data_IF_519203458445
#
_entry.id   IF_519203458445
#
_cell.length_a   1.000
_cell.length_b   1.000
_cell.length_c   1.000
_cell.angle_alpha   90.00
_cell.angle_beta   90.00
_cell.angle_gamma   90.00
#
_symmetry.space_group_name_H-M   'P 1'
#
loop_
_entity.id
_entity.type
_entity.pdbx_description
1 polymer ?
#
# COMPACT_ATOMS: atom_id res chain seq x y z
N UNK A 1 28.87 -5.42 -24.12
CA UNK A 1 28.55 -4.12 -22.87
C UNK A 1 28.38 -5.05 -21.34
N UNK A 2 28.39 -6.23 -21.60
CA UNK A 2 27.26 -7.01 -20.35
C UNK A 2 29.17 -7.82 -19.38
N UNK A 3 29.84 -7.70 -20.35
CA UNK A 3 30.97 -8.25 -19.02
C UNK A 3 31.58 -7.30 -18.37
N UNK A 4 31.38 -5.97 -18.76
CA UNK A 4 32.03 -4.96 -17.82
C UNK A 4 31.29 -5.03 -16.45
N UNK A 5 30.54 -5.25 -16.83
CA UNK A 5 28.95 -5.30 -15.63
C UNK A 5 29.14 -5.99 -14.08
N UNK A 6 30.23 -7.56 -15.22
CA UNK A 6 30.40 -8.39 -13.67
C UNK A 6 31.18 -8.38 -12.64
N UNK A 7 30.76 -8.02 -11.44
CA UNK A 7 30.73 -7.89 -10.30
C UNK A 7 30.91 -9.46 -9.31
N UNK A 8 32.18 -9.64 -8.52
CA UNK A 8 32.39 -10.80 -7.78
C UNK A 8 30.92 -10.60 -7.01
N UNK A 9 30.64 -11.35 -6.26
CA UNK A 9 29.55 -11.45 -4.91
C UNK A 9 29.40 -12.93 -4.42
N UNK A 10 29.21 -12.57 -2.91
CA UNK A 10 30.32 -13.21 -1.48
C UNK A 10 28.83 -14.51 -1.26
N UNK A 11 27.59 -13.88 -2.09
CA UNK A 11 26.05 -14.72 -1.71
C UNK A 11 26.29 -15.99 -2.82
N UNK A 12 26.79 -16.88 -2.26
CA UNK A 12 26.53 -18.33 -3.05
C UNK A 12 25.78 -18.58 -4.06
N UNK A 13 24.21 -18.19 -3.61
CA UNK A 13 23.20 -18.34 -4.36
C UNK A 13 23.04 -17.37 -5.51
N UNK A 14 23.65 -16.51 -5.37
CA UNK A 14 24.09 -15.51 -7.29
C UNK A 14 25.24 -16.25 -8.08
N UNK A 15 24.19 -16.10 -9.29
CA UNK A 15 25.09 -16.61 -10.16
C UNK A 15 25.91 -15.51 -10.97
N UNK A 16 25.00 -14.86 -11.21
CA UNK A 16 25.90 -13.56 -12.06
C UNK A 16 25.16 -12.45 -10.97
N UNK A 17 26.20 -11.53 -10.65
CA UNK A 17 26.04 -9.89 -10.29
C UNK A 17 26.45 -8.59 -11.23
N UNK A 18 25.89 -8.02 -11.61
CA UNK A 18 26.23 -7.18 -12.46
C UNK A 18 25.86 -5.81 -11.81
N UNK A 19 26.84 -4.88 -12.10
CA UNK A 19 26.51 -3.04 -11.68
C UNK A 19 26.82 -2.34 -12.58
N UNK A 20 25.96 -1.32 -12.62
CA UNK A 20 25.39 -0.69 -13.93
C UNK A 20 25.49 0.47 -13.14
N UNK A 21 25.47 2.14 -13.93
CA UNK A 21 24.76 3.36 -13.26
C UNK A 21 23.62 3.16 -12.67
N UNK A 22 23.19 3.28 -11.53
CA UNK A 22 22.33 3.37 -10.57
C UNK A 22 21.58 2.64 -10.67
N UNK A 23 22.05 0.92 -10.96
CA UNK A 23 21.05 -0.28 -11.08
C UNK A 23 22.30 -0.76 -10.33
N UNK A 24 21.18 -2.12 -10.05
CA UNK A 24 22.40 -3.59 -9.85
C UNK A 24 21.30 -4.89 -10.25
N UNK A 25 21.90 -6.27 -10.64
CA UNK A 25 21.08 -7.21 -11.48
C UNK A 25 21.94 -8.30 -10.87
N UNK A 26 21.19 -9.23 -9.78
CA UNK A 26 21.23 -10.22 -9.06
C UNK A 26 20.35 -11.21 -9.91
N UNK A 27 21.36 -12.07 -10.76
CA UNK A 27 20.70 -13.59 -11.11
C UNK A 27 20.79 -14.71 -10.43
N UNK A 28 20.09 -15.24 -9.80
CA UNK A 28 20.08 -16.25 -8.50
C UNK A 28 20.19 -17.84 -9.52
N UNK A 29 20.86 -18.96 -8.82
CA UNK A 29 20.95 -19.91 -9.39
C UNK A 29 19.41 -20.59 -9.42
N UNK A 30 18.70 -19.88 -8.52
CA UNK A 30 17.14 -20.32 -8.88
C UNK A 30 16.60 -19.79 -10.59
N UNK A 31 17.35 -19.16 -11.17
CA UNK A 31 16.59 -17.65 -12.31
C UNK A 31 16.04 -16.84 -11.94
N UNK A 32 15.61 -16.47 -10.39
CA UNK A 32 15.34 -15.50 -10.31
C UNK A 32 16.20 -14.18 -10.97
N UNK A 33 15.26 -13.22 -11.17
CA UNK A 33 16.50 -11.90 -11.78
C UNK A 33 15.91 -10.66 -10.33
N UNK A 34 16.72 -9.98 -9.49
CA UNK A 34 16.20 -9.19 -9.07
C UNK A 34 17.39 -7.95 -9.57
N UNK A 35 16.37 -6.75 -9.83
CA UNK A 35 16.82 -5.53 -10.10
C UNK A 35 16.49 -4.41 -8.77
N UNK A 36 17.52 -3.48 -8.96
CA UNK A 36 17.96 -2.86 -7.72
C UNK A 36 18.37 -1.32 -8.12
N UNK A 37 17.91 -0.14 -7.99
CA UNK A 37 18.54 1.19 -7.93
C UNK A 37 17.70 1.75 -8.79
N UNK A 38 17.19 3.18 -9.14
CA UNK A 38 17.34 4.39 -9.80
C UNK A 38 16.75 4.11 -11.41
N UNK A 39 17.88 3.39 -11.76
CA UNK A 39 17.52 2.59 -13.33
C UNK A 39 17.09 1.39 -13.36
N UNK A 40 16.88 0.69 -12.46
CA UNK A 40 16.22 -0.84 -12.49
C UNK A 40 15.29 -0.99 -13.49
N UNK A 41 14.14 -0.35 -13.67
CA UNK A 41 13.46 -0.46 -14.83
C UNK A 41 14.15 -0.41 -16.01
N UNK A 42 14.56 0.47 -16.60
CA UNK A 42 15.35 1.02 -18.00
C UNK A 42 16.28 -0.22 -18.28
N UNK A 43 16.61 -1.27 -17.45
CA UNK A 43 17.20 -2.56 -17.62
C UNK A 43 16.23 -3.84 -17.14
N UNK A 44 15.30 -3.80 -17.02
CA UNK A 44 14.14 -4.72 -16.67
C UNK A 44 13.84 -4.98 -18.24
N UNK A 45 13.81 -4.36 -19.06
CA UNK A 45 13.26 -4.91 -20.40
C UNK A 45 14.53 -5.81 -21.40
N UNK A 46 15.64 -5.70 -21.00
CA UNK A 46 16.83 -6.67 -21.17
C UNK A 46 16.62 -7.57 -20.80
N UNK A 47 15.73 -8.60 -19.89
CA UNK A 47 15.36 -9.31 -19.53
C UNK A 47 13.72 -9.81 -19.62
N UNK A 48 13.77 -9.64 -20.66
CA UNK A 48 11.57 -9.73 -21.03
C UNK A 48 10.91 -9.60 -20.37
N UNK A 49 11.32 -8.74 -19.31
CA UNK A 49 10.07 -8.18 -18.33
C UNK A 49 9.94 -7.01 -18.33
N UNK A 50 8.93 -6.72 -18.91
CA UNK A 50 7.69 -5.73 -19.37
C UNK A 50 7.75 -5.69 -18.27
N UNK A 51 7.58 -4.04 -17.26
CA UNK A 51 7.47 -3.73 -16.08
C UNK A 51 5.86 -3.83 -16.47
N UNK A 52 4.84 -5.48 -15.90
CA UNK A 52 3.46 -4.90 -16.45
C UNK A 52 3.44 -3.81 -15.24
N UNK A 53 3.22 -2.68 -15.84
CA UNK A 53 1.88 -1.88 -15.10
C UNK A 53 1.05 -2.34 -15.29
N UNK A 54 0.92 -3.38 -13.64
CA UNK A 54 -0.98 -3.83 -13.63
C UNK A 54 -1.53 -2.33 -13.97
N UNK A 55 -1.83 -2.67 -15.09
CA UNK A 55 -3.08 -1.64 -15.47
C UNK A 55 -4.03 -2.10 -14.26
N UNK A 56 -3.77 -1.46 -12.87
CA UNK A 56 -5.10 -1.46 -12.28
C UNK A 56 -6.26 -1.29 -12.87
N UNK A 57 -6.85 -2.65 -12.54
CA UNK A 57 -8.46 -2.94 -13.02
C UNK A 57 -9.02 -1.89 -12.55
N UNK A 58 -9.34 -0.77 -12.08
CA UNK A 58 -9.93 0.14 -11.40
C UNK A 58 -10.49 1.16 -12.54
N UNK A 59 -10.93 1.04 -13.68
CA UNK A 59 -11.92 2.27 -14.17
C UNK A 59 -13.32 2.47 -13.62
N UNK A 60 -13.04 2.86 -12.48
CA UNK A 60 -13.86 3.27 -11.31
C UNK A 60 -13.51 3.66 -10.49
N UNK A 61 -14.32 4.66 -9.88
CA UNK A 61 -14.06 5.09 -8.46
C UNK A 61 -14.16 4.56 -7.33
N UNK A 62 -13.23 4.46 -6.32
CA UNK A 62 -13.42 3.76 -4.94
C UNK A 62 -12.57 4.30 -4.29
N UNK A 63 -12.73 3.40 -3.08
CA UNK A 63 -12.18 3.79 -1.65
C UNK A 63 -11.24 2.60 -1.21
N UNK A 64 -9.73 3.36 -1.12
CA UNK A 64 -8.82 2.38 -0.49
C UNK A 64 -8.53 2.75 0.60
N UNK A 65 -8.14 1.59 1.74
CA UNK A 65 -7.56 1.83 2.66
C UNK A 65 -6.56 0.80 3.26
N UNK A 66 -5.50 1.38 3.91
CA UNK A 66 -4.64 0.58 5.15
C UNK A 66 -3.49 1.68 6.09
N UNK A 67 -3.50 0.65 6.63
CA UNK A 67 -2.72 1.23 8.21
C UNK A 67 -1.51 1.09 8.13
N UNK A 68 -0.87 1.96 8.82
CA UNK A 68 0.51 1.98 9.53
C UNK A 68 0.51 2.21 10.70
N UNK A 69 1.52 1.75 11.21
CA UNK A 69 2.19 1.68 13.19
C UNK A 69 1.99 -0.13 13.18
N UNK A 70 1.21 -0.57 12.74
CA UNK A 70 1.13 -2.22 13.52
C UNK A 70 2.26 -3.03 13.04
N UNK A 71 2.31 -3.11 15.37
CA UNK A 71 3.78 -3.73 14.91
C UNK A 71 5.09 -2.80 15.70
N UNK A 72 5.14 -1.51 15.36
CA UNK A 72 5.60 -0.80 16.04
C UNK A 72 6.01 -0.94 17.32
N UNK A 73 7.07 -1.28 18.21
CA UNK A 73 6.75 -1.06 19.45
C UNK A 73 6.60 0.28 20.39
N UNK A 74 6.73 1.90 19.21
CA UNK A 74 6.87 3.16 20.18
C UNK A 74 5.93 3.47 18.56
N UNK A 75 4.89 4.45 18.74
CA UNK A 75 3.93 4.88 18.32
C UNK A 75 2.60 5.12 18.06
N UNK A 76 1.83 5.74 17.10
CA UNK A 76 0.79 5.32 17.24
C UNK A 76 0.08 4.21 15.67
N UNK A 77 -0.90 3.68 15.78
CA UNK A 77 -1.61 3.35 14.65
C UNK A 77 -2.10 4.37 14.51
N UNK A 78 -2.15 4.51 12.74
CA UNK A 78 -2.58 5.33 11.70
C UNK A 78 -3.63 4.21 10.60
N UNK A 79 -4.51 4.67 10.33
CA UNK A 79 -5.51 4.40 9.13
C UNK A 79 -6.00 5.35 8.69
N UNK A 80 -5.83 5.33 7.27
CA UNK A 80 -6.85 6.25 6.63
C UNK A 80 -7.09 5.36 5.37
N UNK A 81 -8.22 6.31 4.69
CA UNK A 81 -9.50 5.91 3.56
C UNK A 81 -8.98 7.00 2.59
N UNK A 82 -8.87 6.76 1.41
CA UNK A 82 -8.62 7.59 0.28
C UNK A 82 -9.42 7.29 -0.88
N UNK A 83 -10.18 8.11 -1.55
CA UNK A 83 -10.82 8.45 -2.34
C UNK A 83 -10.71 8.41 -3.71
N UNK A 84 -10.39 7.90 -4.56
CA UNK A 84 -9.48 7.73 -5.97
C UNK A 84 -10.50 7.61 -6.78
N UNK A 85 -10.40 8.14 -8.48
CA UNK A 85 -11.34 8.05 -9.59
C UNK A 85 -10.82 7.78 -10.24
N UNK A 86 -10.66 7.72 -11.71
CA UNK A 86 -10.02 6.80 -12.98
C UNK A 86 -9.16 8.19 -13.35
N UNK A 87 -10.11 9.56 -13.71
CA UNK A 87 -9.03 10.61 -13.76
C UNK A 87 -7.87 10.74 -13.10
N UNK A 88 -7.65 10.54 -11.79
CA UNK A 88 -6.62 11.11 -10.96
C UNK A 88 -5.34 9.73 -11.20
N UNK A 89 -5.91 8.92 -11.91
CA UNK A 89 -5.06 7.80 -11.97
C UNK A 89 -3.74 8.58 -12.71
N UNK A 90 -3.60 8.59 -14.14
CA UNK A 90 -2.48 9.63 -14.60
C UNK A 90 -1.96 10.45 -13.69
N UNK A 91 -2.31 11.11 -13.06
CA UNK A 91 -1.60 12.25 -12.13
C UNK A 91 -1.12 11.53 -11.03
N UNK A 92 -1.57 10.35 -10.20
CA UNK A 92 -1.00 9.62 -9.07
C UNK A 92 0.08 8.82 -9.68
N UNK A 93 0.07 8.43 -10.75
CA UNK A 93 1.37 7.50 -11.08
C UNK A 93 2.46 8.13 -11.58
N UNK A 94 2.24 9.19 -12.24
CA UNK A 94 3.16 10.61 -12.81
C UNK A 94 3.64 10.93 -11.30
N UNK A 95 3.29 11.06 -10.16
CA UNK A 95 3.84 11.42 -8.93
C UNK A 95 4.49 10.62 -8.36
N UNK A 96 4.46 9.07 -8.74
CA UNK A 96 5.40 8.10 -8.69
C UNK A 96 4.57 7.15 -7.27
N UNK A 97 3.47 7.19 -6.91
CA UNK A 97 2.50 6.53 -6.21
C UNK A 97 2.60 4.79 -6.72
N UNK A 98 2.77 4.40 -5.43
CA UNK A 98 3.01 2.51 -5.40
C UNK A 98 3.32 2.15 -3.83
N UNK A 99 3.48 0.98 -4.28
CA UNK A 99 3.81 0.11 -2.78
C UNK A 99 4.63 1.22 -1.72
N UNK A 100 4.35 1.61 -1.25
CA UNK A 100 4.72 2.25 0.20
C UNK A 100 6.44 1.65 0.43
N UNK A 101 6.84 0.37 0.85
CA UNK A 101 7.60 -0.39 1.09
C UNK A 101 8.96 0.13 -0.25
N UNK A 102 8.52 0.45 -1.43
CA UNK A 102 9.64 0.41 -2.36
C UNK A 102 10.02 1.72 -2.91
N UNK A 103 8.96 2.77 -1.52
CA UNK A 103 9.47 4.40 -1.91
C UNK A 103 10.87 4.59 -0.56
N UNK A 104 11.25 6.02 -0.99
CA UNK A 104 11.90 6.12 0.24
C UNK A 104 11.19 6.95 1.26
N UNK A 105 11.65 7.03 2.28
CA UNK A 105 11.05 8.42 3.34
C UNK A 105 10.82 10.00 3.18
N UNK A 106 11.87 10.11 1.85
CA UNK A 106 12.14 11.41 1.17
C UNK A 106 11.17 11.66 0.21
N UNK A 107 10.81 10.69 -0.42
CA UNK A 107 9.78 10.71 -1.90
C UNK A 107 8.48 10.37 -1.05
N UNK A 108 8.25 9.65 0.25
CA UNK A 108 7.05 9.82 0.63
C UNK A 108 6.45 11.07 1.52
N UNK A 109 7.58 12.05 1.82
CA UNK A 109 7.33 13.46 2.73
C UNK A 109 7.19 14.50 1.48
N UNK A 110 7.66 14.27 -0.15
CA UNK A 110 7.63 15.19 -0.99
C UNK A 110 6.28 15.06 -1.74
N UNK A 111 5.84 13.70 -1.53
CA UNK A 111 4.10 13.25 -2.20
C UNK A 111 3.17 13.35 -1.44
N UNK A 112 3.03 13.05 0.04
CA UNK A 112 2.50 13.49 0.89
C UNK A 112 1.62 14.55 1.19
N UNK A 113 2.05 16.29 0.85
CA UNK A 113 1.34 17.02 1.03
C UNK A 113 0.42 17.15 -0.38
N UNK A 114 1.18 16.68 -1.50
CA UNK A 114 0.07 17.15 -2.60
C UNK A 114 -0.83 16.54 -2.54
N UNK A 115 -0.85 14.53 -2.38
CA UNK A 115 -1.55 13.67 -1.87
C UNK A 115 -2.85 14.40 -0.89
N UNK A 116 -2.67 14.95 -0.17
CA UNK A 116 -3.58 15.53 1.06
C UNK A 116 -4.53 16.55 0.37
N UNK A 117 -3.73 17.58 -0.58
CA UNK A 117 -4.31 18.85 -1.04
C UNK A 117 -5.43 18.21 -1.99
N UNK A 118 -5.19 16.86 -3.01
CA UNK A 118 -5.90 16.49 -4.54
C UNK A 118 -6.31 15.61 -3.95
N UNK A 119 -6.47 14.55 -3.12
CA UNK A 119 -7.54 13.28 -2.81
C UNK A 119 -7.99 13.57 -1.79
N UNK A 120 -9.38 13.05 -1.84
CA UNK A 120 -10.15 13.39 -0.89
C UNK A 120 -9.77 12.05 -0.10
N UNK A 121 -9.94 12.33 1.32
CA UNK A 121 -9.26 11.36 2.43
C UNK A 121 -9.72 11.54 3.84
N UNK A 122 -9.56 10.47 4.42
CA UNK A 122 -9.81 10.38 5.87
C UNK A 122 -8.57 9.85 6.65
N UNK A 123 -7.94 10.23 7.68
CA UNK A 123 -7.28 9.72 8.30
C UNK A 123 -7.54 9.64 9.64
N UNK A 124 -7.35 8.63 10.72
CA UNK A 124 -7.10 8.50 12.06
C UNK A 124 -6.16 7.86 12.47
N UNK A 125 -5.77 8.50 13.34
CA UNK A 125 -4.62 8.42 14.74
C UNK A 125 -5.07 7.96 15.61
N UNK A 126 -4.44 6.45 16.20
CA UNK A 126 -4.93 5.99 17.60
C UNK A 126 -3.93 6.30 18.55
N UNK A 127 -3.54 6.67 19.36
CA UNK A 127 -2.38 6.98 19.99
C UNK A 127 -1.74 5.97 21.14
N UNK A 128 -0.31 5.50 21.06
CA UNK A 128 -0.37 4.27 22.06
C UNK A 128 -0.92 4.37 23.50
N UNK A 129 -1.23 5.67 23.87
CA UNK A 129 -2.31 6.16 25.59
C UNK A 129 -3.83 5.16 24.77
N UNK A 130 -4.15 5.53 24.14
CA UNK A 130 -5.14 5.40 23.81
C UNK A 130 -5.21 4.10 23.28
N UNK A 131 -4.94 3.39 22.52
CA UNK A 131 -4.39 1.85 22.37
C UNK A 131 -4.50 1.24 23.43
N UNK A 132 -3.47 1.47 24.42
CA UNK A 132 -3.39 0.94 25.81
C UNK A 132 -4.93 0.72 26.63
N UNK A 133 -5.55 1.91 26.80
CA UNK A 133 -6.54 2.40 27.31
C UNK A 133 -7.67 1.20 26.67
N UNK A 134 -8.21 0.83 25.50
CA UNK A 134 -9.21 0.53 24.53
C UNK A 134 -8.46 -1.15 24.98
N UNK A 135 -7.07 -1.18 24.27
CA UNK A 135 -7.34 -3.08 24.43
C UNK A 135 -7.53 -3.84 25.85
N UNK A 136 -8.04 -5.03 25.70
CA UNK A 136 -8.30 -6.02 26.59
C UNK A 136 -10.17 -5.45 27.18
N UNK A 137 -10.05 -4.42 27.15
CA UNK A 137 -11.48 -4.01 27.55
C UNK A 137 -13.02 -4.35 26.50
N UNK A 138 -12.86 -3.39 25.62
CA UNK A 138 -13.24 -3.61 24.38
C UNK A 138 -13.03 -3.96 23.60
N UNK A 139 -11.59 -3.72 22.85
CA UNK A 139 -10.80 -4.53 21.88
C UNK A 139 -10.18 -5.17 22.27
N UNK A 140 -9.32 -6.25 20.85
CA UNK A 140 -8.39 -7.02 20.57
C UNK A 140 -7.37 -6.35 19.08
N UNK A 141 -6.48 -6.52 19.54
CA UNK A 141 -5.36 -6.41 17.98
C UNK A 141 -6.11 -6.00 16.37
N UNK A 142 -7.03 -7.11 16.19
CA UNK A 142 -7.76 -7.17 15.17
C UNK A 142 -8.66 -6.29 15.39
N UNK A 143 -10.21 -6.85 16.34
CA UNK A 143 -10.88 -5.75 16.08
C UNK A 143 -10.76 -4.34 16.45
N UNK A 144 -9.68 -3.37 17.01
CA UNK A 144 -9.43 -2.47 16.96
C UNK A 144 -9.05 -2.09 15.36
N UNK A 145 -8.22 -2.11 14.94
CA UNK A 145 -8.35 -2.06 13.21
C UNK A 145 -9.33 -2.07 12.45
N UNK A 146 -10.21 -2.90 12.73
CA UNK A 146 -12.10 -3.46 12.13
C UNK A 146 -12.52 -2.04 12.16
N UNK A 147 -12.37 -1.83 13.55
CA UNK A 147 -12.50 -0.14 14.04
C UNK A 147 -12.73 0.96 13.63
N UNK A 148 -11.26 1.05 13.53
CA UNK A 148 -10.64 2.53 12.54
C UNK A 148 -10.55 2.07 10.78
N UNK A 149 -10.85 1.34 10.34
CA UNK A 149 -11.09 0.93 9.08
C UNK A 149 -12.43 1.35 8.76
N UNK A 150 -13.46 1.15 9.36
CA UNK A 150 -14.81 1.04 9.31
C UNK A 150 -15.36 2.87 9.29
N UNK A 151 -14.61 3.11 10.79
CA UNK A 151 -14.61 4.96 10.98
C UNK A 151 -14.18 5.45 10.07
N UNK A 152 -12.73 5.36 9.18
CA UNK A 152 -12.43 6.36 8.48
C UNK A 152 -13.31 5.80 6.70
N UNK A 153 -13.50 4.78 6.39
CA UNK A 153 -14.34 4.35 5.71
C UNK A 153 -15.76 5.25 5.54
N UNK A 154 -16.49 5.39 7.03
CA UNK A 154 -17.47 5.87 7.43
C UNK A 154 -17.74 7.28 7.10
N UNK A 155 -16.67 8.00 7.90
CA UNK A 155 -16.23 9.68 7.57
C UNK A 155 -16.10 9.55 6.05
N UNK A 156 -15.13 9.22 5.53
CA UNK A 156 -14.88 9.40 4.10
C UNK A 156 -16.56 9.34 3.05
N UNK A 157 -16.94 8.75 3.50
CA UNK A 157 -18.67 8.57 2.87
C UNK A 157 -19.40 9.90 2.85
N UNK A 158 -19.22 10.33 4.66
CA UNK A 158 -20.09 11.43 5.05
C UNK A 158 -19.31 12.66 4.24
N UNK A 159 -18.14 12.92 3.42
CA UNK A 159 -18.11 13.70 2.61
C UNK A 159 -18.58 13.76 1.38
N UNK A 160 -19.86 12.83 0.89
CA UNK A 160 -20.65 12.76 -0.46
C UNK A 160 -19.61 12.01 -1.19
N UNK A 161 -18.59 11.35 -1.38
CA UNK A 161 -17.83 10.72 -2.16
C UNK A 161 -18.87 9.48 -2.60
N UNK A 162 -18.60 9.03 -3.76
CA UNK A 162 -19.23 7.58 -4.23
C UNK A 162 -18.69 6.93 -4.79
N UNK A 163 -18.21 5.68 -4.06
CA UNK A 163 -17.46 4.84 -4.19
C UNK A 163 -18.47 3.82 -5.05
N UNK A 164 -17.73 2.89 -6.39
CA UNK A 164 -18.30 1.70 -6.31
C UNK A 164 -17.66 0.32 -5.61
N UNK A 165 -16.98 0.71 -5.18
CA UNK A 165 -16.45 -0.30 -4.63
C UNK A 165 -15.14 0.17 -3.46
N UNK A 166 -15.11 -0.78 -2.39
CA UNK A 166 -14.29 -0.57 -1.12
C UNK A 166 -13.45 -1.44 -0.81
N UNK A 167 -12.09 -1.33 -1.23
CA UNK A 167 -11.15 -2.31 -0.47
C UNK A 167 -10.27 -1.87 0.92
N UNK A 168 -9.80 -2.97 1.56
CA UNK A 168 -8.97 -2.74 2.49
C UNK A 168 -7.90 -3.61 2.24
N UNK A 169 -6.53 -3.45 2.14
CA UNK A 169 -5.75 -4.18 2.55
C UNK A 169 -5.83 -5.08 4.00
N UNK A 170 -5.35 -6.76 3.68
CA UNK A 170 -6.62 -7.48 4.02
C UNK A 170 -4.81 -7.95 5.34
N UNK A 171 -5.39 -7.36 6.50
CA UNK A 171 -4.97 -7.86 7.98
C UNK A 171 -5.29 -8.80 8.46
N UNK A 172 -6.67 -9.44 8.30
CA UNK A 172 -7.42 -10.36 8.65
C UNK A 172 -8.50 -11.34 7.73
N UNK A 173 -8.56 -12.17 8.10
CA UNK A 173 -9.58 -13.06 7.38
C UNK A 173 -11.12 -12.19 7.56
N UNK A 174 -11.84 -12.85 6.24
CA UNK A 174 -13.04 -12.04 6.18
C UNK A 174 -14.14 -12.33 7.26
N UNK A 175 -14.38 -13.34 7.48
CA UNK A 175 -14.88 -14.14 8.26
C UNK A 175 -14.60 -13.47 9.33
N UNK A 176 -13.46 -12.96 10.36
CA UNK A 176 -12.89 -12.32 11.40
C UNK A 176 -13.60 -11.08 11.22
N UNK A 177 -12.99 -10.43 10.17
CA UNK A 177 -13.68 -9.00 9.67
C UNK A 177 -15.23 -8.48 10.06
N UNK A 178 -15.92 -9.40 9.26
CA UNK A 178 -17.64 -9.11 9.42
C UNK A 178 -17.49 -9.55 10.83
N UNK A 179 -17.30 -10.63 11.80
CA UNK A 179 -17.52 -10.87 13.17
C UNK A 179 -17.10 -9.48 14.02
N UNK A 180 -16.17 -8.83 14.01
CA UNK A 180 -15.53 -7.51 14.44
C UNK A 180 -16.51 -6.52 14.08
N UNK A 181 -16.68 -6.12 12.68
CA UNK A 181 -17.63 -4.83 12.20
C UNK A 181 -19.24 -5.16 12.56
N UNK A 182 -19.83 -6.02 12.91
CA UNK A 182 -20.90 -6.70 13.14
C UNK A 182 -21.33 -6.22 14.72
N UNK A 183 -19.91 -5.74 15.55
CA UNK A 183 -19.66 -4.79 16.97
C UNK A 183 -20.26 -3.79 16.70
N UNK A 184 -19.78 -2.81 15.86
CA UNK A 184 -19.77 -1.73 15.08
C UNK A 184 -21.15 -0.55 14.85
N UNK A 185 -21.45 -0.06 15.14
CA UNK A 185 -22.36 1.25 15.23
C UNK A 185 -23.01 1.74 13.88
N UNK A 186 -21.18 2.30 13.40
CA UNK A 186 -21.46 3.15 12.02
C UNK A 186 -21.97 1.65 10.64
N UNK A 187 -22.84 2.10 10.12
CA UNK A 187 -23.14 1.28 9.12
C UNK A 187 -23.51 1.66 7.79
N UNK A 188 -22.86 1.14 6.51
CA UNK A 188 -23.08 2.09 5.44
C UNK A 188 -23.50 0.80 4.18
N UNK A 189 -24.46 1.16 3.62
CA UNK A 189 -24.73 -0.11 2.75
C UNK A 189 -23.59 -0.72 1.48
N UNK A 190 -22.10 -0.08 1.56
CA UNK A 190 -21.15 -0.70 0.41
C UNK A 190 -20.61 -1.71 0.88
N UNK A 191 -20.46 -2.57 0.21
CA UNK A 191 -19.45 -3.64 0.46
C UNK A 191 -18.23 -4.00 0.37
N UNK A 192 -17.92 -4.09 1.44
CA UNK A 192 -16.05 -4.09 1.67
C UNK A 192 -15.62 -5.19 0.98
N UNK A 193 -14.46 -5.23 0.37
CA UNK A 193 -13.60 -6.34 0.02
C UNK A 193 -12.31 -6.05 1.03
N UNK A 194 -11.66 -7.30 1.68
CA UNK A 194 -10.46 -7.41 1.99
C UNK A 194 -9.74 -8.20 0.64
N UNK A 195 -8.27 -7.81 0.53
CA UNK A 195 -7.78 -8.01 -0.35
C UNK A 195 -6.15 -7.64 -0.12
N UNK A 196 -5.31 -9.10 -0.23
CA UNK A 196 -4.15 -9.08 0.31
C UNK A 196 -2.97 -8.26 -1.01
N UNK A 197 -2.38 -7.51 -0.21
CA UNK A 197 -1.44 -7.11 -1.40
C UNK A 197 -2.16 -5.56 -1.93
N UNK A 198 -3.22 -5.17 -1.63
CA UNK A 198 -3.87 -4.69 -2.53
C UNK A 198 -3.61 -2.93 -2.93
N UNK A 199 -2.38 -2.83 -1.89
CA UNK A 199 -1.48 -1.66 -2.48
C UNK A 199 -0.80 -1.67 -3.59
N UNK A 200 -0.65 -2.83 -4.09
CA UNK A 200 0.08 -2.94 -5.45
C UNK A 200 -0.64 -3.61 -6.17
N UNK A 201 -2.18 -3.03 -6.48
CA UNK A 201 -3.27 -3.26 -7.33
C UNK A 201 -3.98 -2.41 -7.60
N UNK A 202 -4.23 -1.69 -6.70
CA UNK A 202 -5.31 -0.69 -6.23
C UNK A 202 -4.66 0.85 -5.98
N UNK A 203 -4.62 1.87 -7.26
CA UNK A 203 -3.65 3.42 -6.47
C UNK A 203 -4.85 4.11 -5.14
N UNK A 204 -6.11 3.93 -5.22
CA UNK A 204 -6.53 4.39 -4.01
C UNK A 204 -6.28 3.97 -2.51
N UNK A 205 -5.78 2.32 -2.52
CA UNK A 205 -5.19 1.59 -1.49
C UNK A 205 -3.74 2.37 -1.38
N UNK A 206 -2.67 2.10 -2.09
CA UNK A 206 -1.92 3.07 -2.44
C UNK A 206 -1.16 4.35 -2.16
N UNK A 207 -2.19 5.18 -2.11
CA UNK A 207 -2.34 6.66 -1.59
C UNK A 207 -2.69 6.22 0.31
N UNK A 208 -3.76 5.43 0.39
CA UNK A 208 -3.98 5.73 1.66
C UNK A 208 -3.05 5.49 2.79
#
# INVERSE_FOLDING_TARGET
QYQKALSPSKNPYIRYFLRFPQATVSIYTSGKVLLQGEAAEQYASFFDYEVQQENSGQDFPMIGTDEVGNGSYFGGLSVVASFVTPDQHDFLRKLGVGDSKTLTDQKIRQIAPILKEKISHQALLLSPSKYNEVIGERYNAVSVKVALHNQAIFLLLQKGVQPEKIVIDAFTSPKNYDKYLAQEANRFPNKITLEEKAEGKYLAVAVS
#
